data_IF_007059369704
#
_entry.id   IF_007059369704
#
_cell.length_a   1.000
_cell.length_b   1.000
_cell.length_c   1.000
_cell.angle_alpha   90.00
_cell.angle_beta   90.00
_cell.angle_gamma   90.00
#
_symmetry.space_group_name_H-M   'P 1'
#
loop_
_entity.id
_entity.type
_entity.pdbx_description
1 polymer ?
#
# COMPACT_ATOMS: atom_id res chain seq x y z
N UNK A 1 -18.84 19.74 -12.69
CA UNK A 1 -18.39 18.44 -13.02
C UNK A 1 -17.99 17.55 -11.75
N UNK A 2 -18.54 16.32 -11.44
CA UNK A 2 -18.22 15.19 -10.36
C UNK A 2 -17.38 14.36 -11.41
N UNK A 3 -16.20 14.18 -11.05
CA UNK A 3 -15.38 12.93 -11.63
C UNK A 3 -15.71 11.70 -10.54
N UNK A 4 -16.36 10.93 -11.91
CA UNK A 4 -17.06 9.77 -11.03
C UNK A 4 -15.51 9.05 -10.88
N UNK A 5 -15.54 7.84 -9.23
CA UNK A 5 -14.64 7.03 -9.80
C UNK A 5 -14.22 6.01 -10.89
N UNK A 6 -13.23 5.85 -11.16
CA UNK A 6 -13.56 5.19 -12.40
C UNK A 6 -13.05 3.62 -11.67
N UNK A 7 -13.68 2.91 -12.61
CA UNK A 7 -13.92 1.38 -12.08
C UNK A 7 -12.11 0.94 -12.48
N UNK A 8 -11.46 0.13 -11.16
CA UNK A 8 -10.49 0.03 -10.94
C UNK A 8 -9.00 1.03 -10.55
N UNK A 9 -9.75 2.31 -10.19
CA UNK A 9 -8.80 3.53 -9.36
C UNK A 9 -8.05 2.37 -7.92
N UNK A 10 -7.38 2.31 -7.37
CA UNK A 10 -6.68 2.08 -6.24
C UNK A 10 -7.49 3.02 -5.31
N UNK A 11 -8.05 1.79 -4.29
CA UNK A 11 -8.88 2.54 -3.31
C UNK A 11 -8.45 2.32 -1.71
N UNK A 12 -6.78 1.60 -2.09
CA UNK A 12 -6.39 1.51 -0.54
C UNK A 12 -5.22 1.39 -1.09
N UNK A 13 -3.91 1.61 0.26
CA UNK A 13 -2.71 1.80 -0.12
C UNK A 13 -2.38 0.88 1.27
N UNK A 14 -1.01 0.21 1.08
CA UNK A 14 -0.49 -0.85 1.76
C UNK A 14 0.92 0.23 1.75
N UNK A 15 1.47 0.34 3.21
CA UNK A 15 2.52 1.05 3.66
C UNK A 15 3.46 0.25 4.45
N UNK A 16 4.39 -0.35 4.47
CA UNK A 16 5.40 -1.20 4.81
C UNK A 16 6.25 -0.19 5.08
N UNK A 17 6.94 -0.19 6.42
CA UNK A 17 8.03 0.34 6.73
C UNK A 17 9.22 -0.47 6.24
N UNK A 18 10.49 -0.32 5.99
CA UNK A 18 11.24 -0.95 5.43
C UNK A 18 12.52 0.14 5.97
N UNK A 19 13.14 0.13 7.27
CA UNK A 19 14.13 0.57 8.00
C UNK A 19 14.37 -1.01 8.39
N UNK A 20 13.88 -2.13 8.91
CA UNK A 20 14.69 -2.98 9.00
C UNK A 20 15.56 -3.77 8.53
N UNK A 21 15.16 -3.10 6.73
CA UNK A 21 16.20 -3.74 5.50
C UNK A 21 17.48 -3.25 5.25
N UNK A 22 16.87 -1.97 5.19
CA UNK A 22 17.48 -0.43 4.34
C UNK A 22 18.59 0.30 5.44
N UNK A 23 18.31 -0.08 6.83
CA UNK A 23 18.89 0.85 8.09
C UNK A 23 18.41 2.07 8.31
N UNK A 24 17.25 3.04 7.13
CA UNK A 24 17.29 4.01 7.13
C UNK A 24 15.24 4.00 7.38
N UNK A 25 15.58 4.74 8.58
CA UNK A 25 14.32 4.87 9.67
C UNK A 25 12.78 5.31 8.84
N UNK A 26 13.29 6.02 7.54
CA UNK A 26 12.77 6.86 7.28
C UNK A 26 11.86 6.71 5.66
N UNK A 27 12.69 5.12 5.33
CA UNK A 27 11.98 4.89 4.08
C UNK A 27 11.13 3.72 4.16
N UNK A 28 10.18 3.59 3.26
CA UNK A 28 8.95 3.38 3.16
C UNK A 28 8.71 2.76 1.58
N UNK A 29 7.58 1.62 1.96
CA UNK A 29 7.41 1.36 0.55
C UNK A 29 6.05 1.71 0.43
N UNK A 30 5.35 2.36 -0.44
CA UNK A 30 4.13 2.08 -0.57
C UNK A 30 3.10 1.29 -2.14
N UNK A 31 2.45 0.60 -1.54
CA UNK A 31 2.01 -0.27 -2.62
C UNK A 31 0.14 0.13 -2.78
N UNK A 32 -0.26 -0.14 -3.78
CA UNK A 32 -1.92 0.30 -4.24
C UNK A 32 -2.20 -0.97 -4.78
N UNK A 33 -3.88 -0.75 -4.30
CA UNK A 33 -4.60 -1.37 -4.80
C UNK A 33 -6.31 -1.46 -4.86
N UNK A 34 -6.91 -1.66 -5.21
CA UNK A 34 -8.00 -2.03 -5.61
C UNK A 34 -8.99 -2.53 -4.07
N UNK A 35 -8.19 -3.37 -3.58
CA UNK A 35 -9.04 -4.31 -2.08
C UNK A 35 -7.70 -4.10 -1.40
N UNK A 36 -7.69 -4.19 0.09
CA UNK A 36 -6.91 -4.25 0.90
C UNK A 36 -5.60 -5.51 0.42
N UNK A 37 -6.41 -6.52 0.02
CA UNK A 37 -5.21 -7.87 -0.56
C UNK A 37 -4.73 -7.69 -1.79
N UNK A 38 -4.95 -6.92 -2.93
CA UNK A 38 -4.58 -6.02 -4.01
C UNK A 38 -3.08 -5.52 -3.50
N UNK A 39 -3.71 -4.51 -2.39
CA UNK A 39 -2.25 -3.56 -2.20
C UNK A 39 -1.04 -4.24 -1.35
N UNK A 40 -1.52 -5.88 -0.57
CA UNK A 40 -0.42 -6.07 -0.07
C UNK A 40 0.18 -7.52 -0.92
N UNK A 41 -0.34 -7.66 -2.18
CA UNK A 41 0.17 -8.39 -2.89
C UNK A 41 1.30 -7.87 -3.77
N UNK A 42 0.74 -6.34 -3.81
CA UNK A 42 1.67 -5.87 -4.41
C UNK A 42 2.84 -5.33 -3.84
N UNK A 43 2.58 -4.81 -2.55
CA UNK A 43 3.77 -4.25 -1.71
C UNK A 43 4.89 -5.61 -1.44
N UNK A 44 3.99 -7.20 -1.68
CA UNK A 44 4.73 -8.54 -1.48
C UNK A 44 5.74 -8.43 -2.69
N UNK A 45 4.84 -8.36 -4.03
CA UNK A 45 6.01 -8.20 -5.29
C UNK A 45 7.05 -7.20 -5.34
N UNK A 46 6.47 -6.41 -4.38
CA UNK A 46 7.90 -4.72 -4.47
C UNK A 46 8.85 -5.53 -3.55
N UNK A 47 8.70 -5.95 -2.55
CA UNK A 47 9.76 -6.63 -1.55
C UNK A 47 10.45 -7.55 -1.62
N UNK A 48 9.98 -8.52 -2.84
CA UNK A 48 10.65 -9.80 -3.28
C UNK A 48 11.24 -9.45 -4.31
N UNK A 49 10.63 -8.37 -5.42
CA UNK A 49 11.40 -7.69 -6.73
C UNK A 49 12.47 -6.66 -6.10
N UNK A 50 12.57 -5.67 -5.80
CA UNK A 50 13.40 -4.72 -5.69
C UNK A 50 14.11 -5.10 -4.31
N UNK A 51 13.91 -5.33 -3.49
CA UNK A 51 14.71 -5.63 -2.27
C UNK A 51 15.03 -7.48 -2.04
N UNK A 52 14.72 -8.29 -2.86
CA UNK A 52 15.07 -9.43 -2.48
C UNK A 52 14.59 -10.25 -1.19
N UNK A 53 13.59 -10.10 -0.44
CA UNK A 53 13.02 -10.11 0.27
C UNK A 53 12.60 -11.83 0.81
N UNK A 54 12.93 -12.33 1.48
CA UNK A 54 12.54 -13.95 1.56
C UNK A 54 10.69 -14.04 2.13
N UNK A 55 10.44 -15.06 2.05
CA UNK A 55 8.48 -14.80 2.16
C UNK A 55 8.95 -14.48 3.79
N UNK A 56 9.20 -15.18 4.55
CA UNK A 56 9.40 -15.02 6.22
C UNK A 56 9.23 -13.49 6.26
N UNK A 57 10.58 -12.73 6.03
CA UNK A 57 11.03 -11.46 5.98
C UNK A 57 9.65 -10.56 5.07
N UNK A 58 8.94 -10.82 4.39
CA UNK A 58 8.13 -9.70 3.67
C UNK A 58 7.07 -10.02 4.79
N UNK A 59 6.66 -11.26 5.24
CA UNK A 59 5.28 -11.57 6.19
C UNK A 59 5.54 -10.61 7.44
N UNK A 60 6.94 -10.53 8.16
CA UNK A 60 7.46 -9.66 9.27
C UNK A 60 6.91 -8.17 8.84
N UNK A 61 7.49 -7.83 7.35
CA UNK A 61 7.37 -6.23 7.37
C UNK A 61 5.69 -6.11 6.78
N UNK A 62 4.72 -7.13 6.18
CA UNK A 62 3.59 -6.58 6.14
C UNK A 62 2.96 -7.18 7.36
N UNK A 63 3.10 -7.89 8.86
CA UNK A 63 2.70 -7.43 10.04
C UNK A 63 2.82 -6.05 10.51
N UNK A 64 4.03 -5.50 9.85
CA UNK A 64 3.65 -3.86 10.87
C UNK A 64 3.61 -2.88 9.61
N UNK A 65 3.46 -3.55 8.14
CA UNK A 65 2.25 -2.93 7.76
C UNK A 65 1.19 -2.19 7.63
N UNK A 66 1.31 -0.62 7.47
CA UNK A 66 -0.46 -0.23 7.46
C UNK A 66 -0.94 0.07 6.28
N UNK A 67 -2.34 -0.33 6.19
CA UNK A 67 -3.24 -0.51 5.14
C UNK A 67 -4.36 0.95 5.40
N UNK A 68 -3.97 1.65 4.66
CA UNK A 68 -4.76 3.12 4.69
C UNK A 68 -5.87 3.27 3.37
N UNK A 69 -6.89 3.46 3.49
CA UNK A 69 -8.35 3.65 2.70
C UNK A 69 -7.40 5.11 1.80
N UNK A 70 -7.40 5.15 0.58
CA UNK A 70 -7.31 5.98 -0.03
C UNK A 70 -8.41 6.97 -0.39
N UNK A 71 -8.09 8.42 0.30
CA UNK A 71 -9.58 9.09 -0.15
C UNK A 71 -9.44 9.20 -1.80
N UNK A 72 -10.82 9.38 -1.68
CA UNK A 72 -11.01 9.54 -3.21
C UNK A 72 -10.74 10.96 -3.50
N UNK A 73 -10.37 10.99 -4.41
CA UNK A 73 -9.38 11.90 -5.17
C UNK A 73 -10.28 13.40 -5.46
N UNK A 74 -11.42 12.90 -5.78
CA UNK A 74 -12.72 14.06 -5.87
C UNK A 74 -14.02 13.75 -5.46
N UNK A 75 -14.11 12.58 -4.73
CA UNK A 75 -15.53 12.37 -4.53
C UNK A 75 -16.00 13.64 -3.12
N UNK A 76 -16.85 14.38 -3.61
CA UNK A 76 -17.74 15.75 -2.57
C UNK A 76 -17.85 14.69 -1.35
N UNK A 77 -17.09 15.35 -0.47
CA UNK A 77 -17.21 14.90 1.25
C UNK A 77 -19.25 15.47 1.14
N UNK A 78 -20.03 13.74 1.27
CA UNK A 78 -21.22 13.78 1.05
C UNK A 78 -21.17 14.05 3.19
N UNK A 79 -21.26 15.18 3.43
CA UNK A 79 -21.93 16.19 4.35
C UNK A 79 -23.01 15.80 4.94
N UNK A 80 -23.35 14.47 5.58
CA UNK A 80 -24.92 14.56 6.01
C UNK A 80 -25.07 15.04 7.55
#
# INVERSE_FOLDING_TARGET
>A
MVQQVRPREPQYSCVVPIDSITGNGEEEIIAFGVTPEDAKNEATQLLSSNYGCSEAQINELLLQARIEPLAPWCASKNVI
#
